data_IF_867365627161
#
_entry.id   IF_867365627161
#
_cell.length_a   1.000
_cell.length_b   1.000
_cell.length_c   1.000
_cell.angle_alpha   90.00
_cell.angle_beta   90.00
_cell.angle_gamma   90.00
#
_symmetry.space_group_name_H-M   'P 1'
#
loop_
_entity.id
_entity.type
_entity.pdbx_description
1 polymer ?
#
# COMPACT_ATOMS: atom_id res chain seq x y z
N UNK A 1 -3.02 -7.31 20.62
CA UNK A 1 -2.43 -5.92 20.85
C UNK A 1 -1.25 -6.01 21.18
N UNK A 2 -0.79 -6.61 22.48
CA UNK A 2 0.06 -6.21 22.75
C UNK A 2 1.27 -7.13 22.00
N UNK A 3 1.36 -8.06 21.32
CA UNK A 3 2.62 -8.59 20.61
C UNK A 3 2.32 -7.47 19.11
N UNK A 4 1.51 -7.34 18.74
CA UNK A 4 1.80 -6.32 17.51
C UNK A 4 2.66 -4.78 17.76
N UNK A 5 2.15 -4.40 19.01
CA UNK A 5 2.80 -3.11 19.60
C UNK A 5 4.80 -3.75 19.77
N UNK A 6 4.56 -4.68 20.44
CA UNK A 6 6.31 -5.04 20.63
C UNK A 6 6.59 -5.47 18.68
N UNK A 7 6.00 -5.50 18.08
CA UNK A 7 6.73 -6.19 16.81
C UNK A 7 6.96 -4.55 15.96
N UNK A 8 5.99 -3.55 16.37
CA UNK A 8 6.15 -2.27 15.72
C UNK A 8 7.16 -1.75 16.21
N UNK A 9 7.32 -1.37 17.83
CA UNK A 9 8.03 -0.71 18.33
C UNK A 9 9.86 -1.63 18.14
N UNK A 10 10.07 -2.83 17.77
CA UNK A 10 11.16 -4.01 17.01
C UNK A 10 11.74 -2.87 15.93
N UNK A 11 10.46 -3.34 14.89
CA UNK A 11 10.45 -2.53 13.69
C UNK A 11 10.63 -0.95 13.48
N UNK A 12 10.37 -0.51 14.40
CA UNK A 12 10.72 1.06 13.99
C UNK A 12 12.05 1.14 14.78
N UNK A 13 12.86 0.65 16.07
CA UNK A 13 13.99 0.67 16.36
C UNK A 13 15.04 0.06 15.51
N UNK A 14 14.65 -1.12 14.84
CA UNK A 14 15.62 -1.67 13.94
C UNK A 14 15.64 -0.99 12.40
N UNK A 15 14.63 -0.59 12.00
CA UNK A 15 14.44 0.82 11.03
C UNK A 15 14.95 1.86 11.14
N UNK A 16 15.34 2.32 12.30
CA UNK A 16 16.04 3.54 12.46
C UNK A 16 17.93 3.25 12.86
N UNK A 17 18.52 1.73 12.99
CA UNK A 17 19.74 1.62 13.40
C UNK A 17 19.44 1.14 11.78
N UNK A 18 19.21 0.57 10.74
CA UNK A 18 19.12 0.22 9.59
C UNK A 18 19.55 1.49 8.37
N UNK A 19 18.36 2.63 8.81
CA UNK A 19 18.71 3.63 8.37
C UNK A 19 19.40 4.22 8.38
N UNK A 20 20.53 4.44 9.13
CA UNK A 20 21.40 4.86 9.98
C UNK A 20 22.63 4.64 9.32
N UNK A 21 22.41 3.93 8.12
CA UNK A 21 23.49 3.12 7.50
C UNK A 21 23.74 3.93 5.96
N UNK A 22 22.97 4.83 6.10
CA UNK A 22 22.80 5.73 4.75
C UNK A 22 22.09 4.57 3.31
N UNK A 23 20.40 4.22 3.98
CA UNK A 23 19.89 3.66 3.23
C UNK A 23 18.76 4.17 3.42
N UNK A 24 17.29 3.29 2.53
CA UNK A 24 16.05 4.31 2.45
C UNK A 24 15.48 4.35 4.23
N UNK A 25 14.51 5.57 3.98
CA UNK A 25 13.76 5.90 4.95
C UNK A 25 13.26 5.18 6.48
N UNK A 26 13.98 5.49 7.36
CA UNK A 26 13.61 4.51 8.70
C UNK A 26 12.35 3.64 8.64
N UNK A 27 10.97 4.98 8.10
CA UNK A 27 10.05 4.37 8.03
C UNK A 27 9.80 3.32 7.13
N UNK A 28 10.44 3.31 5.97
CA UNK A 28 10.22 2.11 4.98
C UNK A 28 10.61 0.74 5.49
N UNK A 29 11.95 1.07 6.40
CA UNK A 29 12.48 -0.58 6.89
C UNK A 29 11.90 -0.66 7.91
N UNK A 30 11.14 -0.23 9.32
CA UNK A 30 9.85 -0.62 9.76
C UNK A 30 8.69 -1.02 9.06
N UNK A 31 8.26 -0.83 8.08
CA UNK A 31 7.18 -1.61 7.49
C UNK A 31 7.84 -2.84 6.37
N UNK A 32 8.74 -3.28 6.31
CA UNK A 32 10.02 -4.07 5.59
C UNK A 32 9.79 -5.26 7.02
N UNK A 33 10.04 -4.94 8.10
CA UNK A 33 10.49 -5.52 8.98
C UNK A 33 9.53 -5.72 9.77
N UNK A 34 8.08 -5.24 9.73
CA UNK A 34 6.86 -5.49 10.34
C UNK A 34 6.12 -6.67 9.55
N UNK A 35 6.39 -6.15 8.03
CA UNK A 35 5.82 -7.18 7.38
C UNK A 35 6.82 -8.89 7.07
N UNK A 36 7.32 -8.36 7.55
CA UNK A 36 8.52 -10.20 7.23
C UNK A 36 8.45 -10.55 8.31
N UNK A 37 7.95 -9.97 9.64
CA UNK A 37 7.75 -10.81 10.92
C UNK A 37 6.83 -10.93 11.05
N UNK A 38 5.43 -10.46 10.06
CA UNK A 38 4.14 -11.11 10.30
C UNK A 38 3.97 -12.45 9.45
N UNK A 39 4.48 -11.86 8.37
CA UNK A 39 4.82 -13.55 7.56
C UNK A 39 5.20 -14.62 8.19
N UNK A 40 6.52 -14.37 8.83
CA UNK A 40 7.13 -15.32 9.72
C UNK A 40 6.59 -15.64 10.46
N UNK A 41 5.22 -14.70 11.23
CA UNK A 41 4.51 -15.36 12.22
C UNK A 41 3.61 -16.20 11.94
N UNK A 42 2.94 -15.65 10.75
CA UNK A 42 1.41 -16.05 9.78
C UNK A 42 1.31 -17.91 10.22
N UNK A 43 2.22 -18.85 9.97
CA UNK A 43 1.48 -20.32 10.00
C UNK A 43 1.99 -20.12 11.75
N UNK A 44 2.72 -19.68 12.67
CA UNK A 44 2.83 -20.51 13.92
C UNK A 44 1.66 -20.32 15.11
N UNK A 45 1.81 -20.53 16.21
CA UNK A 45 0.88 -20.71 17.22
C UNK A 45 0.25 -18.83 17.52
N UNK A 46 0.60 -18.13 17.10
CA UNK A 46 0.52 -16.49 16.91
C UNK A 46 -0.54 -16.11 16.23
N UNK A 47 -0.58 -17.03 14.86
CA UNK A 47 -0.88 -16.80 13.67
C UNK A 47 -2.41 -17.63 13.44
N UNK A 48 -2.34 -18.47 14.23
CA UNK A 48 -3.60 -19.61 14.38
C UNK A 48 -4.77 -19.15 16.04
N UNK A 49 -4.06 -18.40 16.64
CA UNK A 49 -4.70 -17.94 17.50
C UNK A 49 -5.90 -17.31 17.53
N UNK A 50 -7.18 -17.79 18.22
CA UNK A 50 -8.56 -17.09 18.18
C UNK A 50 -8.67 -16.12 18.32
N UNK A 51 -9.36 -15.60 17.32
CA UNK A 51 -9.52 -13.83 17.13
C UNK A 51 -8.82 -13.24 16.65
N UNK A 52 -7.61 -13.52 16.29
CA UNK A 52 -6.62 -12.69 15.53
C UNK A 52 -7.16 -12.36 14.24
N UNK A 53 -7.81 -13.21 13.57
CA UNK A 53 -8.39 -12.58 12.13
C UNK A 53 -9.68 -11.36 11.85
N UNK A 54 -10.25 -11.23 13.63
CA UNK A 54 -11.36 -10.46 13.89
C UNK A 54 -10.53 -8.83 14.33
N UNK A 55 -9.59 -8.97 15.18
CA UNK A 55 -8.81 -8.42 15.97
C UNK A 55 -7.84 -7.40 14.50
N UNK A 56 -7.60 -7.55 13.51
CA UNK A 56 -7.24 -7.73 12.03
C UNK A 56 -8.26 -6.84 11.40
N UNK A 57 -9.48 -7.65 11.44
CA UNK A 57 -10.65 -6.75 10.76
C UNK A 57 -10.99 -5.82 11.08
N UNK A 58 -10.81 -5.48 12.44
CA UNK A 58 -11.16 -4.41 13.37
C UNK A 58 -10.24 -3.15 13.03
N UNK A 59 -8.79 -3.83 13.39
CA UNK A 59 -7.59 -2.83 13.08
C UNK A 59 -7.67 -1.77 12.05
N UNK A 60 -7.91 -2.94 10.53
CA UNK A 60 -8.44 -2.78 9.16
C UNK A 60 -8.75 -1.79 8.80
N UNK A 61 -10.69 -1.63 9.46
CA UNK A 61 -11.27 -0.76 9.15
C UNK A 61 -11.30 0.72 10.13
N UNK A 62 -10.39 0.60 11.47
CA UNK A 62 -9.70 1.74 12.13
C UNK A 62 -9.14 2.68 11.06
N UNK A 63 -8.37 1.79 10.46
CA UNK A 63 -7.20 2.44 9.28
C UNK A 63 -8.10 2.78 8.37
N UNK A 64 -9.10 2.37 7.41
CA UNK A 64 -9.95 2.83 6.68
C UNK A 64 -10.68 3.88 6.89
N UNK A 65 -11.45 4.08 8.31
CA UNK A 65 -11.94 4.96 8.60
C UNK A 65 -11.16 6.33 8.95
N UNK A 66 -9.85 5.82 9.80
CA UNK A 66 -8.83 7.61 9.75
C UNK A 66 -8.34 8.04 8.48
N UNK A 67 -8.30 7.05 7.48
CA UNK A 67 -7.90 7.58 6.19
C UNK A 67 -8.93 8.73 5.47
N UNK A 68 -10.19 7.47 5.82
CA UNK A 68 -11.78 8.47 5.17
C UNK A 68 -11.80 9.96 5.99
N UNK A 69 -11.73 10.07 7.36
CA UNK A 69 -11.79 11.55 8.22
C UNK A 69 -10.98 12.53 7.64
N UNK A 70 -9.80 12.16 7.29
CA UNK A 70 -8.86 13.18 6.89
C UNK A 70 -8.76 13.91 5.48
N UNK A 71 -10.12 13.13 4.64
CA UNK A 71 -10.93 13.91 3.37
C UNK A 71 -11.37 14.90 3.17
N UNK A 72 -11.14 16.26 3.31
CA UNK A 72 -12.07 17.44 3.42
C UNK A 72 -12.65 17.75 1.73
N UNK A 73 -13.84 17.01 2.25
CA UNK A 73 -15.24 17.34 1.31
C UNK A 73 -15.49 18.44 0.58
N UNK A 74 -15.37 19.64 1.44
CA UNK A 74 -15.96 20.91 0.67
C UNK A 74 -14.52 21.23 -0.16
N UNK A 75 -13.26 20.83 -0.49
CA UNK A 75 -12.30 20.62 -1.11
C UNK A 75 -12.74 20.81 -2.52
N UNK A 76 -13.81 19.48 -2.66
CA UNK A 76 -14.57 18.73 -4.09
C UNK A 76 -14.67 20.27 -5.07
N UNK A 77 -15.83 20.81 -4.12
CA UNK A 77 -16.37 21.70 -5.22
C UNK A 77 -15.87 22.49 -5.61
N UNK A 78 -14.14 23.20 -4.77
CA UNK A 78 -13.62 24.38 -5.30
C UNK A 78 -12.67 23.77 -6.55
N UNK A 79 -12.22 22.24 -6.84
CA UNK A 79 -11.10 22.15 -7.80
C UNK A 79 -11.74 20.92 -8.59
N UNK A 80 -13.48 21.38 -9.58
CA UNK A 80 -13.42 20.34 -10.14
C UNK A 80 -12.37 19.58 -11.50
N UNK A 81 -11.53 20.96 -12.13
CA UNK A 81 -10.44 20.00 -12.99
C UNK A 81 -9.70 19.06 -11.98
N UNK A 82 -8.98 19.39 -10.65
CA UNK A 82 -8.24 18.24 -10.55
C UNK A 82 -8.56 17.12 -10.67
N UNK A 83 -9.97 17.12 -9.78
CA UNK A 83 -11.21 15.88 -9.97
C UNK A 83 -11.12 14.98 -11.48
N UNK A 84 -11.69 15.77 -12.80
CA UNK A 84 -11.51 14.89 -13.70
C UNK A 84 -9.99 14.67 -14.04
N UNK A 85 -8.55 15.32 -13.94
CA UNK A 85 -7.53 14.64 -14.19
C UNK A 85 -7.17 13.31 -13.24
N UNK A 86 -7.85 13.40 -12.31
CA UNK A 86 -7.68 11.91 -11.45
C UNK A 86 -8.59 10.91 -12.19
N UNK A 87 -9.71 11.19 -12.69
CA UNK A 87 -10.57 10.31 -13.41
C UNK A 87 -9.58 10.34 -14.59
N UNK A 88 -9.23 10.86 -15.25
CA UNK A 88 -8.28 10.25 -17.00
C UNK A 88 -7.28 9.60 -16.32
N UNK A 89 -6.55 10.05 -15.36
CA UNK A 89 -5.27 9.23 -14.59
C UNK A 89 -5.42 7.94 -14.54
N UNK A 90 -7.09 7.85 -13.89
CA UNK A 90 -7.45 6.23 -13.34
C UNK A 90 -7.99 5.68 -14.92
N UNK A 91 -8.67 6.17 -15.33
CA UNK A 91 -8.74 5.64 -16.82
C UNK A 91 -7.81 5.05 -17.92
N UNK A 92 -6.61 5.78 -18.05
CA UNK A 92 -5.68 5.98 -18.42
C UNK A 92 -4.83 4.05 -17.78
N UNK A 93 -4.34 4.68 -16.30
CA UNK A 93 -4.21 3.40 -15.62
C UNK A 93 -5.09 2.09 -16.16
N UNK A 94 -6.12 1.77 -15.76
CA UNK A 94 -6.92 0.89 -16.19
C UNK A 94 -6.81 0.18 -17.37
N UNK A 95 -6.59 1.07 -18.04
CA UNK A 95 -6.55 0.40 -19.95
C UNK A 95 -5.40 0.19 -20.29
N UNK A 96 -4.03 0.99 -19.62
CA UNK A 96 -2.87 0.14 -19.63
C UNK A 96 -2.72 -1.23 -18.95
N UNK A 97 -3.02 -1.50 -17.29
CA UNK A 97 -3.22 -2.32 -17.06
C UNK A 97 -4.41 -3.50 -17.71
N UNK A 98 -4.89 -3.24 -18.16
CA UNK A 98 -5.75 -4.33 -19.44
C UNK A 98 -4.78 -5.20 -20.66
N UNK A 99 -4.37 -3.96 -21.63
CA UNK A 99 -3.67 -4.20 -22.37
C UNK A 99 -2.43 -5.08 -22.48
N UNK A 100 -1.54 -4.53 -20.83
CA UNK A 100 -0.72 -5.40 -20.30
C UNK A 100 -1.06 -7.03 -19.99
N UNK A 101 -2.06 -6.92 -19.23
CA UNK A 101 -3.17 -8.00 -18.39
C UNK A 101 -3.57 -8.96 -19.74
N UNK A 102 -3.52 -8.53 -21.18
CA UNK A 102 -3.82 -9.26 -22.07
C UNK A 102 -2.66 -9.77 -22.67
N UNK A 103 -2.02 -9.16 -22.85
CA UNK A 103 -0.30 -9.69 -23.47
C UNK A 103 0.42 -10.36 -22.60
N UNK A 104 0.27 -10.34 -21.33
CA UNK A 104 0.81 -11.36 -20.54
C UNK A 104 -0.06 -12.28 -20.35
N UNK A 105 -1.25 -12.59 -20.64
CA UNK A 105 -2.57 -13.55 -20.24
C UNK A 105 -2.77 -13.51 -18.68
N UNK A 106 -2.86 -13.19 -18.10
CA UNK A 106 -3.10 -12.54 -16.54
C UNK A 106 -4.48 -12.59 -16.10
N UNK A 107 -4.78 -13.68 -15.14
CA UNK A 107 -6.16 -13.41 -14.84
C UNK A 107 -6.60 -12.01 -14.33
N UNK A 108 -7.61 -11.48 -14.80
CA UNK A 108 -8.11 -9.93 -13.99
C UNK A 108 -8.33 -10.19 -12.53
N UNK A 109 -8.50 -10.78 -11.42
CA UNK A 109 -7.80 -10.84 -10.29
C UNK A 109 -6.55 -10.17 -9.81
N UNK A 110 -5.60 -11.05 -10.51
CA UNK A 110 -4.52 -10.32 -10.32
C UNK A 110 -4.26 -9.25 -10.72
N UNK A 111 -4.24 -9.14 -12.31
CA UNK A 111 -4.38 -7.40 -12.53
C UNK A 111 -5.59 -6.41 -11.51
N UNK A 112 -6.37 -6.71 -11.34
CA UNK A 112 -7.21 -6.05 -10.01
C UNK A 112 -6.55 -5.86 -9.00
N UNK A 113 -6.08 -7.20 -8.39
CA UNK A 113 -5.32 -6.84 -6.96
C UNK A 113 -3.87 -5.66 -7.35
N UNK A 114 -2.90 -6.35 -8.16
CA UNK A 114 -1.98 -5.19 -8.40
C UNK A 114 -1.99 -3.99 -9.01
N UNK A 115 -3.40 -3.64 -9.37
CA UNK A 115 -4.37 -2.30 -9.50
C UNK A 115 -4.48 -1.91 -8.06
N UNK A 116 -4.90 -1.88 -7.32
CA UNK A 116 -5.51 -1.73 -6.04
C UNK A 116 -4.26 -1.50 -5.26
N UNK A 117 -3.10 -2.11 -5.34
CA UNK A 117 -1.85 -2.11 -4.87
C UNK A 117 -1.56 -0.52 -5.60
N UNK A 118 -1.26 -0.36 -6.47
CA UNK A 118 -0.57 0.21 -6.80
C UNK A 118 -1.60 1.73 -7.17
N UNK A 119 -2.60 1.83 -7.02
CA UNK A 119 -3.40 3.42 -6.95
C UNK A 119 -4.14 3.48 -5.44
N UNK A 120 -4.40 1.99 -5.04
CA UNK A 120 -5.08 2.10 -3.52
C UNK A 120 -3.66 2.38 -2.53
N UNK A 121 -3.95 2.03 -1.57
CA UNK A 121 -3.30 2.14 -0.16
C UNK A 121 -2.65 0.51 0.26
N UNK A 122 -1.84 0.40 0.65
CA UNK A 122 -1.12 -0.67 1.47
C UNK A 122 -2.09 -1.40 1.70
N UNK A 123 -2.90 -0.87 3.15
CA UNK A 123 -3.62 -1.62 3.35
C UNK A 123 -4.92 -2.12 2.87
N UNK A 124 -5.94 -0.98 2.13
CA UNK A 124 -6.82 -1.43 0.77
C UNK A 124 -6.15 -2.61 0.26
N UNK A 125 -5.15 -2.43 -0.17
CA UNK A 125 -4.14 -4.39 -0.82
C UNK A 125 -4.39 -5.43 -0.44
N UNK A 126 -4.29 -5.16 0.53
CA UNK A 126 -4.31 -6.21 1.83
C UNK A 126 -5.15 -6.56 2.44
N UNK A 127 -6.61 -5.92 2.13
CA UNK A 127 -7.37 -6.59 2.57
C UNK A 127 -8.23 -7.43 1.16
N UNK A 128 -7.72 -6.60 0.28
CA UNK A 128 -8.57 -7.15 -0.95
C UNK A 128 -7.81 -8.59 -1.90
N UNK A 129 -6.57 -8.60 -1.04
CA UNK A 129 -6.02 -9.60 -1.47
C UNK A 129 -6.30 -10.98 -0.12
N UNK A 130 -6.58 -10.43 1.08
CA UNK A 130 -6.97 -11.79 2.10
C UNK A 130 -8.05 -12.16 1.92
N UNK A 131 -9.19 -11.55 0.62
CA UNK A 131 -10.26 -11.96 0.45
C UNK A 131 -9.78 -12.82 -0.87
N UNK A 132 -9.29 -13.07 -1.17
CA UNK A 132 -8.81 -13.80 -2.40
C UNK A 132 -7.84 -14.80 -2.34
N UNK A 133 -6.89 -14.63 -1.78
CA UNK A 133 -5.67 -15.44 -0.89
C UNK A 133 -5.02 -14.97 0.08
N UNK A 134 -4.91 -15.20 1.34
CA UNK A 134 -4.14 -14.39 2.72
C UNK A 134 -3.03 -14.78 2.30
N UNK A 135 -2.15 -16.04 0.93
CA UNK A 135 -0.65 -15.96 0.86
C UNK A 135 -0.58 -14.61 -0.02
N UNK A 136 -1.33 -13.65 -0.66
CA UNK A 136 -1.01 -13.04 -1.70
C UNK A 136 -1.23 -11.41 -0.71
N UNK A 137 -1.77 -11.52 0.54
CA UNK A 137 -1.46 -10.66 1.51
C UNK A 137 0.24 -9.48 1.03
N UNK A 138 1.15 -10.39 1.84
CA UNK A 138 2.49 -10.17 1.60
C UNK A 138 3.06 -9.26 0.18
N UNK A 139 2.26 -9.75 -0.82
CA UNK A 139 3.26 -9.49 -1.78
C UNK A 139 2.48 -8.33 -2.13
N UNK A 140 0.79 -8.42 -1.86
CA UNK A 140 0.26 -7.02 -2.36
C UNK A 140 0.84 -5.67 -1.14
N UNK A 141 1.04 -5.91 -0.12
CA UNK A 141 1.69 -4.72 0.45
C UNK A 141 3.12 -4.23 -0.10
N UNK A 142 4.18 -5.54 -0.04
CA UNK A 142 5.41 -5.12 -0.93
C UNK A 142 5.14 -4.30 -2.11
N UNK A 143 4.32 -4.94 -2.84
CA UNK A 143 4.05 -4.34 -4.19
C UNK A 143 3.57 -2.88 -3.85
N UNK A 144 2.43 -2.46 -3.18
CA UNK A 144 2.06 -1.28 -3.41
C UNK A 144 3.06 -0.24 -2.29
N UNK A 145 4.44 -0.58 -1.47
CA UNK A 145 5.33 0.21 -0.98
C UNK A 145 6.13 -0.16 -2.40
N UNK A 146 6.53 -0.79 -3.32
CA UNK A 146 7.59 -0.12 -4.62
C UNK A 146 6.74 0.25 -5.59
N UNK A 147 5.45 0.54 -5.52
CA UNK A 147 4.63 1.45 -6.30
C UNK A 147 4.88 2.52 -5.98
N UNK A 148 4.28 3.10 -4.43
CA UNK A 148 4.20 4.32 -4.47
C UNK A 148 5.94 5.16 -4.06
N UNK A 149 6.76 3.90 -4.07
CA UNK A 149 8.29 4.57 -3.69
C UNK A 149 8.21 5.26 -5.51
N UNK A 150 8.11 4.03 -6.16
CA UNK A 150 8.56 4.85 -7.56
C UNK A 150 7.61 6.05 -8.23
N UNK A 151 6.48 5.75 -8.14
CA UNK A 151 5.81 6.79 -8.04
C UNK A 151 5.82 8.30 -7.98
N UNK A 152 6.37 8.15 -6.19
CA UNK A 152 6.66 9.46 -5.94
C UNK A 152 7.89 9.91 -6.49
N UNK A 153 9.11 8.96 -7.46
CA UNK A 153 10.40 9.67 -7.96
C UNK A 153 9.72 9.92 -8.79
N UNK A 154 9.41 9.01 -9.64
CA UNK A 154 9.01 9.60 -11.13
C UNK A 154 7.49 10.89 -11.37
N UNK A 155 6.90 11.08 -10.31
CA UNK A 155 6.09 12.53 -10.01
C UNK A 155 6.93 13.72 -9.56
N UNK A 156 8.28 12.96 -8.97
CA UNK A 156 9.28 14.86 -8.46
C UNK A 156 9.81 14.70 -9.69
N UNK A 157 10.58 13.91 -10.44
CA UNK A 157 11.30 14.18 -12.11
C UNK A 157 10.19 14.86 -12.89
N UNK A 158 9.05 14.19 -13.56
CA UNK A 158 8.41 15.16 -13.88
C UNK A 158 7.98 16.55 -13.80
N UNK A 159 7.55 16.54 -12.64
CA UNK A 159 7.31 17.94 -11.50
C UNK A 159 8.43 18.93 -11.94
N UNK A 160 10.03 18.67 -11.56
CA UNK A 160 11.31 19.42 -11.94
C UNK A 160 11.18 19.59 -13.54
N UNK A 161 10.55 18.68 -14.65
CA UNK A 161 10.93 18.81 -15.97
C UNK A 161 10.12 19.73 -16.32
N UNK A 162 8.58 20.07 -15.75
CA UNK A 162 7.77 20.95 -16.18
C UNK A 162 7.89 22.36 -15.48
N UNK A 163 8.70 22.27 -14.59
CA UNK A 163 9.00 23.81 -14.04
C UNK A 163 10.35 24.31 -14.96
N UNK A 164 11.61 23.47 -15.14
CA UNK A 164 12.36 23.86 -15.79
C UNK A 164 11.69 24.25 -17.45
N UNK A 165 10.65 24.01 -18.02
CA UNK A 165 10.17 24.28 -19.31
C UNK A 165 9.15 25.38 -18.98
N UNK A 166 8.68 25.91 -18.00
CA UNK A 166 7.85 26.84 -17.31
C UNK A 166 8.80 28.39 -17.37
#
# INVERSE_FOLDING_TARGET
MGVALVISSISRHLGQAIAAMGLLNPMIWAIIISSLLGILAAPTALGKMTGANEVSGVMLYVVVALIGAEVNLSAIGQAPMYIMSGFMILAIHGVLMLIIGRMMKMNLHLIGLASIANIGSAPSAAVVAAAYDKNLVPVAVIMALIGSMLGSFVGLTVSEVIVMLS
#
